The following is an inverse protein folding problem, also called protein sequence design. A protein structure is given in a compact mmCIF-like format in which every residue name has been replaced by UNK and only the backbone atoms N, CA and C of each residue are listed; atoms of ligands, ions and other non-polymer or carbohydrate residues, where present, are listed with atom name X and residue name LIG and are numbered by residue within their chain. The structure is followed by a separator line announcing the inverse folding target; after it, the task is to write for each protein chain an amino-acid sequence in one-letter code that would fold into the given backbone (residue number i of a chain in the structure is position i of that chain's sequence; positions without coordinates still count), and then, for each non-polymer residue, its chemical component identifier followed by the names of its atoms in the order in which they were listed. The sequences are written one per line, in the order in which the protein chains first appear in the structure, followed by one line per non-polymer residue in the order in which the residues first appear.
data_IF_873881491092
#
_entry.id   IF_873881491092
#
_cell.length_a   1.000
_cell.length_b   1.000
_cell.length_c   1.000
_cell.angle_alpha   90.00
_cell.angle_beta   90.00
_cell.angle_gamma   90.00
#
_symmetry.space_group_name_H-M   'P 1'
#
loop_
_entity.id
_entity.type
_entity.pdbx_description
1 polymer ?
#
# COMPACT_ATOMS: atom_id res chain seq x y z
N UNK A 1 10.68 35.50 18.23
CA UNK A 1 8.90 34.98 17.94
C UNK A 1 9.02 33.20 18.04
N UNK A 2 8.85 32.85 18.99
CA UNK A 2 8.81 31.55 19.42
C UNK A 2 8.09 30.89 17.80
N UNK A 3 8.69 29.84 16.78
CA UNK A 3 8.12 29.43 15.93
C UNK A 3 6.95 28.30 16.17
N UNK A 4 5.67 28.46 15.70
CA UNK A 4 4.85 27.57 16.50
C UNK A 4 4.70 26.39 15.51
N UNK A 5 5.15 25.70 16.58
CA UNK A 5 4.88 23.76 15.81
C UNK A 5 4.01 23.63 15.08
N UNK A 6 4.12 22.80 13.94
CA UNK A 6 3.02 22.34 12.95
C UNK A 6 2.20 21.34 12.84
N UNK A 7 0.71 21.50 12.93
CA UNK A 7 0.37 19.55 13.46
C UNK A 7 1.27 18.81 12.93
N UNK A 8 2.24 18.79 11.62
CA UNK A 8 3.15 17.86 11.25
C UNK A 8 3.83 17.31 12.56
N UNK A 9 4.87 18.51 13.09
CA UNK A 9 5.46 18.20 13.73
C UNK A 9 4.77 17.31 15.54
N UNK A 10 3.78 17.67 15.83
CA UNK A 10 3.34 17.20 16.74
C UNK A 10 2.80 15.85 16.25
N UNK A 11 2.46 15.26 15.08
CA UNK A 11 2.67 13.81 14.65
C UNK A 11 3.40 12.96 14.65
N UNK A 12 4.95 14.10 14.75
CA UNK A 12 5.98 13.53 14.85
C UNK A 12 6.73 13.16 16.47
N UNK A 13 5.92 13.69 17.09
CA UNK A 13 6.63 13.39 18.63
C UNK A 13 6.02 12.17 19.11
N UNK A 14 4.58 11.61 18.27
CA UNK A 14 4.11 10.60 18.44
C UNK A 14 3.78 9.40 17.61
N UNK A 15 4.08 9.45 16.39
CA UNK A 15 4.22 8.81 15.62
C UNK A 15 5.21 8.41 14.85
N UNK A 16 6.01 7.66 14.18
CA UNK A 16 7.42 7.76 13.31
C UNK A 16 6.94 8.39 11.77
N UNK A 17 6.05 9.12 11.84
CA UNK A 17 6.17 9.62 10.27
C UNK A 17 7.12 10.33 9.87
N UNK A 18 7.96 10.20 8.81
CA UNK A 18 8.72 10.30 8.57
C UNK A 18 8.60 10.82 7.02
N UNK A 19 9.34 12.28 6.42
CA UNK A 19 8.92 12.93 5.35
C UNK A 19 10.06 13.10 4.23
N UNK A 20 10.17 12.85 2.67
CA UNK A 20 10.89 12.93 1.54
C UNK A 20 11.41 14.49 1.68
N UNK A 21 12.13 15.22 0.84
CA UNK A 21 13.44 16.00 0.61
C UNK A 21 13.06 17.90 1.03
N UNK A 22 11.86 17.69 1.57
CA UNK A 22 11.69 19.02 2.68
C UNK A 22 11.01 18.79 3.28
N UNK A 23 10.98 17.79 3.47
CA UNK A 23 9.63 17.05 5.13
C UNK A 23 10.06 15.50 5.09
N UNK A 24 11.23 15.20 4.85
CA UNK A 24 12.02 13.84 5.12
C UNK A 24 12.65 14.13 6.15
N UNK A 25 13.90 12.69 6.23
CA UNK A 25 13.39 11.86 5.42
C UNK A 25 12.35 10.75 5.81
N UNK A 26 12.11 9.81 5.08
CA UNK A 26 10.41 8.63 5.22
C UNK A 26 10.97 7.63 5.51
N UNK A 27 10.28 6.93 6.36
CA UNK A 27 10.69 5.12 6.48
C UNK A 27 10.60 4.84 4.73
N UNK A 28 9.33 5.23 4.47
CA UNK A 28 9.01 3.65 3.68
C UNK A 28 8.31 5.14 2.13
N UNK A 29 8.61 4.44 0.79
CA UNK A 29 7.80 4.48 0.45
C UNK A 29 6.42 3.73 -0.37
N UNK A 30 5.34 4.39 -0.39
CA UNK A 30 3.92 3.39 -1.31
C UNK A 30 3.66 3.34 -2.25
N UNK A 31 3.10 2.41 -3.74
CA UNK A 31 2.58 2.77 -4.82
C UNK A 31 1.50 1.94 -5.17
N UNK A 32 1.07 2.00 -6.34
CA UNK A 32 -0.13 1.45 -6.47
C UNK A 32 -0.22 2.20 -8.37
N UNK A 33 -0.77 1.16 -9.12
CA UNK A 33 -1.86 1.18 -9.89
C UNK A 33 -2.19 2.88 -10.58
N UNK A 34 -2.68 2.95 -9.70
CA UNK A 34 -3.53 4.72 -9.98
C UNK A 34 -2.38 5.75 -9.37
N UNK A 35 -1.38 5.63 -8.28
CA UNK A 35 -0.35 6.69 -8.36
C UNK A 35 0.56 6.49 -9.36
N UNK A 36 0.72 5.28 -9.72
CA UNK A 36 1.80 5.25 -11.00
C UNK A 36 1.09 5.52 -12.38
N UNK A 37 -0.09 5.53 -12.72
CA UNK A 37 -0.81 6.27 -13.89
C UNK A 37 -0.43 7.72 -13.62
N UNK A 38 -1.25 8.33 -12.49
CA UNK A 38 -0.94 9.56 -12.33
C UNK A 38 0.18 10.00 -12.54
N UNK A 39 1.28 9.35 -11.99
CA UNK A 39 2.78 10.34 -12.10
C UNK A 39 2.97 10.36 -13.26
N UNK A 40 2.79 9.24 -14.08
CA UNK A 40 3.24 8.67 -15.25
C UNK A 40 2.39 9.78 -16.24
N UNK A 41 1.80 9.81 -16.46
CA UNK A 41 0.72 11.25 -16.92
C UNK A 41 0.89 12.63 -16.88
N UNK A 42 1.12 13.10 -15.93
CA UNK A 42 1.79 14.31 -15.56
C UNK A 42 2.28 15.01 -16.95
N UNK A 43 2.09 15.96 -17.27
CA UNK A 43 2.47 16.72 -18.37
C UNK A 43 3.76 17.84 -17.81
N UNK A 44 4.53 18.78 -18.54
CA UNK A 44 5.45 19.85 -18.59
C UNK A 44 4.06 20.67 -19.11
N UNK A 45 4.79 22.12 -18.64
CA UNK A 45 3.99 23.28 -18.60
C UNK A 45 3.72 23.15 -21.05
N UNK A 46 4.66 22.71 -21.78
CA UNK A 46 5.11 22.35 -22.78
C UNK A 46 3.74 21.47 -23.60
N UNK A 47 2.97 20.81 -22.78
CA UNK A 47 1.79 19.49 -22.59
C UNK A 47 2.32 18.32 -22.84
N UNK A 48 3.77 18.05 -22.80
CA UNK A 48 4.41 16.94 -23.10
C UNK A 48 4.79 16.25 -21.64
N UNK A 49 4.52 14.64 -21.87
CA UNK A 49 4.77 13.49 -20.61
C UNK A 49 6.06 14.00 -19.48
N UNK A 50 5.78 14.40 -18.85
CA UNK A 50 6.78 14.84 -17.82
C UNK A 50 8.03 13.39 -17.38
N UNK A 51 7.57 12.13 -17.76
CA UNK A 51 8.20 11.11 -17.43
C UNK A 51 8.34 10.41 -19.23
N UNK A 52 8.15 10.88 -19.90
CA UNK A 52 8.48 10.51 -21.60
C UNK A 52 9.27 9.54 -21.47
N UNK A 53 10.81 9.56 -21.49
CA UNK A 53 11.90 8.94 -21.50
C UNK A 53 11.74 7.74 -20.74
N UNK A 54 11.16 7.82 -19.08
CA UNK A 54 10.91 6.56 -18.77
C UNK A 54 10.28 5.91 -18.80
N UNK A 55 9.10 6.26 -19.50
CA UNK A 55 8.03 5.52 -20.69
C UNK A 55 9.14 4.57 -21.60
N UNK A 56 9.32 5.54 -22.74
CA UNK A 56 10.22 4.50 -23.72
C UNK A 56 11.06 3.51 -23.50
N UNK A 57 12.00 3.98 -22.24
CA UNK A 57 13.28 2.95 -22.21
C UNK A 57 12.46 2.00 -21.28
N UNK A 58 11.82 1.56 -20.56
CA UNK A 58 10.67 0.91 -19.97
C UNK A 58 9.61 -0.01 -21.33
N UNK A 59 9.21 0.69 -21.75
CA UNK A 59 8.77 -0.23 -23.28
C UNK A 59 10.12 -0.66 -24.18
N UNK A 60 11.21 -0.34 -24.23
CA UNK A 60 12.60 -1.04 -25.00
C UNK A 60 12.91 -2.17 -24.11
N UNK A 61 12.84 -1.80 -23.13
CA UNK A 61 13.90 -3.10 -21.83
C UNK A 61 12.70 -4.15 -22.39
N UNK A 62 11.32 -4.05 -21.57
CA UNK A 62 10.86 -4.88 -21.53
C UNK A 62 10.65 -5.97 -22.90
N UNK A 63 10.91 -5.21 -23.96
CA UNK A 63 11.15 -5.93 -25.69
C UNK A 63 11.78 -6.95 -25.19
N UNK A 64 12.96 -6.42 -24.74
CA UNK A 64 14.55 -7.13 -24.79
C UNK A 64 14.54 -8.02 -23.89
N UNK A 65 14.12 -7.62 -22.47
CA UNK A 65 14.29 -8.78 -21.33
C UNK A 65 13.22 -10.06 -21.42
N UNK A 66 11.94 -9.79 -22.11
CA UNK A 66 10.60 -10.84 -22.21
C UNK A 66 11.22 -11.93 -22.68
N UNK A 67 11.80 -11.75 -24.10
CA UNK A 67 12.95 -12.67 -25.06
C UNK A 67 13.82 -13.26 -24.41
N UNK A 68 14.59 -12.75 -23.03
CA UNK A 68 15.87 -13.04 -23.08
C UNK A 68 15.69 -13.78 -21.26
N UNK A 69 15.04 -13.29 -20.77
CA UNK A 69 14.66 -14.05 -19.29
C UNK A 69 12.80 -14.40 -18.67
N UNK A 70 12.04 -13.89 -19.70
CA UNK A 70 10.59 -14.03 -19.26
C UNK A 70 10.05 -14.27 -20.50
N UNK A 71 10.58 -15.44 -21.26
CA UNK A 71 9.38 -15.82 -22.64
C UNK A 71 7.85 -15.85 -22.44
N UNK A 72 7.91 -16.18 -21.49
CA UNK A 72 6.14 -16.42 -20.88
C UNK A 72 5.03 -15.09 -20.54
N UNK A 73 5.84 -14.05 -20.64
CA UNK A 73 5.27 -12.70 -20.08
C UNK A 73 5.24 -11.83 -21.31
N UNK A 74 3.71 -11.39 -21.29
CA UNK A 74 3.61 -10.37 -22.33
C UNK A 74 4.61 -8.81 -22.10
N UNK A 75 5.37 -8.73 -22.93
CA UNK A 75 6.16 -7.25 -23.07
C UNK A 75 5.38 -5.92 -22.64
N UNK A 76 4.35 -5.98 -22.37
CA UNK A 76 3.69 -4.99 -22.28
C UNK A 76 3.40 -5.39 -20.77
N UNK A 77 2.62 -6.04 -20.32
CA UNK A 77 2.76 -5.93 -18.15
C UNK A 77 4.13 -5.97 -17.62
N UNK A 78 5.33 -6.45 -18.32
CA UNK A 78 6.42 -5.95 -18.17
C UNK A 78 6.82 -4.73 -18.05
N UNK A 79 6.54 -4.08 -19.25
CA UNK A 79 7.12 -2.49 -19.26
C UNK A 79 6.28 -1.80 -18.51
N UNK A 80 5.03 -2.43 -17.55
CA UNK A 80 4.45 -2.01 -16.77
C UNK A 80 5.10 -1.83 -15.10
N UNK A 81 5.79 -3.29 -14.98
CA UNK A 81 6.05 -3.67 -14.15
C UNK A 81 7.63 -2.55 -14.00
N UNK A 82 7.96 -2.59 -14.65
CA UNK A 82 9.41 -1.76 -15.26
C UNK A 82 9.33 -0.41 -14.85
N UNK A 83 8.30 0.48 -15.73
CA UNK A 83 7.79 1.54 -15.05
C UNK A 83 7.48 2.04 -13.47
N UNK A 84 6.98 1.24 -13.23
CA UNK A 84 6.37 1.13 -11.38
C UNK A 84 7.85 1.20 -10.88
N UNK A 85 8.70 0.47 -10.79
CA UNK A 85 10.34 0.41 -10.37
C UNK A 85 11.09 1.64 -10.86
N UNK A 86 10.95 1.54 -11.99
CA UNK A 86 11.90 3.13 -12.17
C UNK A 86 11.29 4.52 -11.26
N UNK A 87 10.17 4.25 -11.06
CA UNK A 87 9.48 5.49 -10.38
C UNK A 87 9.67 5.62 -8.99
N UNK A 88 9.82 4.24 -8.72
CA UNK A 88 9.94 4.36 -7.09
C UNK A 88 11.31 4.37 -6.64
N UNK A 89 12.44 3.82 -7.95
CA UNK A 89 13.82 3.81 -7.60
C UNK A 89 14.30 5.68 -7.67
N UNK A 90 13.42 6.63 -7.95
CA UNK A 90 13.35 8.10 -7.74
C UNK A 90 13.79 8.38 -6.58
N UNK A 91 12.88 7.57 -5.72
CA UNK A 91 13.01 8.14 -4.19
C UNK A 91 14.10 7.64 -3.30
N UNK A 92 15.28 6.59 -3.56
CA UNK A 92 16.10 6.26 -3.01
C UNK A 92 16.96 6.95 -2.27
N UNK A 93 17.09 8.05 -2.53
CA UNK A 93 17.99 9.19 -1.54
C UNK A 93 17.15 9.72 -0.56
N UNK A 94 16.04 9.74 -0.52
CA UNK A 94 14.41 9.98 0.31
C UNK A 94 14.06 8.82 1.52
N UNK A 95 14.58 7.47 1.16
CA UNK A 95 13.92 6.67 1.75
C UNK A 95 14.97 6.08 3.08
N UNK A 96 14.45 5.54 4.15
CA UNK A 96 15.51 4.49 5.44
C UNK A 96 14.95 3.31 5.23
N UNK A 97 13.69 2.93 4.72
CA UNK A 97 13.55 1.57 4.99
C UNK A 97 12.81 1.40 3.37
N UNK A 98 12.04 0.70 3.09
CA UNK A 98 10.97 -0.22 2.37
C UNK A 98 10.38 0.52 1.07
N UNK A 99 10.68 0.12 -0.21
CA UNK A 99 9.69 0.45 -1.42
C UNK A 99 8.84 -0.56 -1.71
N UNK A 100 7.71 -0.35 -1.39
CA UNK A 100 6.29 -1.08 -1.69
C UNK A 100 5.90 -0.83 -3.37
N UNK A 101 5.94 -1.55 -3.90
CA UNK A 101 5.28 -2.18 -5.45
C UNK A 101 4.55 -3.02 -5.00
N UNK A 102 3.12 -2.49 -5.65
CA UNK A 102 1.89 -3.64 -5.63
C UNK A 102 1.80 -4.06 -6.83
N UNK A 103 1.76 -5.76 -7.01
CA UNK A 103 1.23 -6.30 -7.57
C UNK A 103 0.16 -6.49 -8.59
N UNK A 104 0.05 -7.41 -10.03
CA UNK A 104 -1.02 -6.65 -10.94
C UNK A 104 -1.84 -7.44 -10.19
N UNK A 105 -3.41 -6.30 -10.36
CA UNK A 105 -4.24 -6.86 -9.25
C UNK A 105 -5.23 -7.59 -10.46
N UNK A 106 -5.54 -7.83 -11.74
CA UNK A 106 -6.14 -9.02 -12.48
C UNK A 106 -5.43 -10.28 -11.87
N UNK A 107 -4.73 -10.30 -10.72
CA UNK A 107 -4.01 -11.87 -10.69
C UNK A 107 -4.49 -11.97 -8.99
N UNK A 108 -4.86 -11.12 -8.13
CA UNK A 108 -5.25 -11.08 -6.96
C UNK A 108 -5.94 -12.40 -6.24
N UNK A 109 -6.99 -13.41 -7.00
CA UNK A 109 -7.31 -14.31 -7.20
C UNK A 109 -6.62 -15.81 -7.44
N UNK A 110 -4.97 -15.76 -7.94
CA UNK A 110 -4.04 -16.31 -8.33
C UNK A 110 -2.87 -16.33 -7.58
N UNK A 111 -2.46 -16.97 -6.63
CA UNK A 111 -0.91 -17.44 -5.87
C UNK A 111 -0.57 -17.39 -6.76
N UNK A 112 -0.14 -18.58 -7.68
CA UNK A 112 0.87 -18.66 -8.61
C UNK A 112 1.53 -17.69 -9.19
N UNK A 113 0.22 -16.54 -9.83
CA UNK A 113 0.59 -15.44 -10.83
C UNK A 113 1.01 -14.26 -10.22
N UNK A 114 0.47 -14.25 -8.93
CA UNK A 114 0.64 -13.08 -7.63
C UNK A 114 2.31 -13.56 -7.08
N UNK A 115 2.57 -14.78 -7.05
CA UNK A 115 4.15 -14.92 -6.82
C UNK A 115 5.18 -14.86 -7.88
N UNK A 116 4.69 -15.05 -8.66
CA UNK A 116 5.78 -15.25 -10.21
C UNK A 116 6.08 -13.53 -10.14
N UNK A 117 4.60 -12.59 -10.06
CA UNK A 117 4.71 -11.44 -10.54
C UNK A 117 5.75 -10.82 -9.53
N UNK A 118 5.81 -11.47 -8.20
CA UNK A 118 6.49 -10.29 -7.31
C UNK A 118 7.97 -10.99 -7.28
N UNK A 119 7.94 -11.82 -7.47
CA UNK A 119 9.44 -12.50 -7.91
C UNK A 119 10.26 -11.32 -9.11
N UNK A 120 9.30 -11.47 -10.17
CA UNK A 120 9.91 -10.74 -11.31
C UNK A 120 10.08 -9.23 -10.77
N UNK A 121 9.36 -8.56 -9.94
CA UNK A 121 9.54 -7.15 -9.57
C UNK A 121 10.47 -7.00 -8.89
N UNK A 122 10.69 -8.02 -7.90
CA UNK A 122 12.46 -8.30 -7.53
C UNK A 122 13.65 -8.03 -8.09
N UNK A 123 13.26 -8.92 -9.26
CA UNK A 123 14.69 -9.03 -10.05
C UNK A 123 14.82 -7.89 -10.72
N UNK A 124 13.42 -6.86 -11.17
CA UNK A 124 13.14 -6.16 -12.14
C UNK A 124 14.28 -5.09 -11.48
N UNK A 125 14.18 -4.89 -9.86
CA UNK A 125 15.23 -3.98 -9.57
C UNK A 125 16.61 -3.80 -9.71
N UNK A 126 16.77 -5.23 -9.03
CA UNK A 126 17.97 -5.44 -9.84
C UNK A 126 18.83 -5.26 -11.25
N UNK A 127 17.89 -5.62 -12.19
CA UNK A 127 18.10 -5.13 -13.33
C UNK A 127 18.22 -4.10 -13.76
N UNK A 128 17.42 -3.27 -13.21
CA UNK A 128 17.20 -1.43 -13.55
C UNK A 128 18.42 -0.77 -12.17
N UNK A 129 18.54 -1.15 -11.58
CA UNK A 129 19.65 -0.68 -10.37
C UNK A 129 20.16 -1.58 -9.72
N UNK A 130 21.80 -2.22 -10.51
CA UNK A 130 22.42 -3.26 -9.74
C UNK A 130 22.72 -3.17 -8.08
N UNK A 131 23.13 -1.87 -8.25
CA UNK A 131 23.72 -1.58 -6.67
C UNK A 131 22.52 -1.48 -5.97
N UNK A 132 21.36 -1.34 -5.85
CA UNK A 132 20.10 -1.87 -4.97
C UNK A 132 19.67 -2.47 -4.46
N UNK A 133 20.15 -2.35 -2.89
CA UNK A 133 19.69 -3.34 -2.11
C UNK A 133 18.25 -3.83 -1.89
N UNK A 134 17.97 -4.86 -2.63
CA UNK A 134 16.23 -5.74 -2.75
C UNK A 134 16.20 -6.51 -1.76
N UNK A 135 16.68 -5.81 -0.90
CA UNK A 135 15.93 -6.02 1.11
C UNK A 135 14.99 -5.50 1.17
N UNK A 136 15.20 -4.47 0.52
CA UNK A 136 14.71 -3.22 0.62
C UNK A 136 13.31 -3.35 -0.21
N UNK A 137 13.10 -4.04 -0.48
CA UNK A 137 11.55 -4.27 -1.59
C UNK A 137 10.41 -4.79 -0.39
N UNK A 138 9.30 -4.03 -0.69
CA UNK A 138 7.83 -4.95 -0.04
C UNK A 138 7.04 -4.84 -1.06
N UNK A 139 6.36 -6.00 -1.38
CA UNK A 139 5.73 -6.91 -2.03
C UNK A 139 4.06 -6.51 -1.69
N UNK A 140 3.46 -4.98 -2.28
CA UNK A 140 1.77 -4.92 -1.71
C UNK A 140 1.21 -5.49 -2.97
N UNK A 141 0.04 -6.58 -1.63
CA UNK A 141 -0.82 -7.56 -2.22
C UNK A 141 -2.26 -7.41 -1.77
N UNK A 142 -2.93 -7.43 -2.68
CA UNK A 142 -4.73 -7.48 -2.06
C UNK A 142 -4.75 -8.49 -1.43
N UNK A 143 -5.27 -8.10 -0.45
CA UNK A 143 -5.64 -9.32 0.77
C UNK A 143 -7.52 -10.05 0.56
N UNK A 144 -6.89 -10.70 -0.39
CA UNK A 144 -7.74 -11.87 -0.79
C UNK A 144 -7.14 -13.07 0.18
N UNK A 145 -8.02 -14.26 0.15
CA UNK A 145 -7.10 -15.22 0.59
C UNK A 145 -6.37 -16.22 -0.25
N UNK A 146 -6.37 -15.69 -1.60
CA UNK A 146 -4.94 -16.29 -2.69
C UNK A 146 -3.82 -15.02 -2.10
N UNK A 147 -4.00 -13.72 -2.31
CA UNK A 147 -3.00 -12.69 -2.23
C UNK A 147 -2.29 -13.06 -0.82
N UNK A 148 -2.87 -13.05 0.33
CA UNK A 148 -2.30 -13.44 1.62
C UNK A 148 -1.43 -14.94 1.77
N UNK A 149 -2.12 -15.78 1.16
CA UNK A 149 -1.47 -17.17 0.77
C UNK A 149 -0.18 -16.74 -0.08
N UNK A 150 -0.21 -16.06 -1.35
CA UNK A 150 0.94 -15.63 -1.50
C UNK A 150 1.97 -14.95 -1.03
N UNK A 151 1.62 -13.75 0.25
CA UNK A 151 2.34 -13.46 0.75
C UNK A 151 3.48 -14.30 1.68
N UNK A 152 2.56 -15.63 2.37
CA UNK A 152 3.49 -16.49 2.79
C UNK A 152 4.31 -17.08 2.02
N UNK A 153 4.06 -17.25 0.86
CA UNK A 153 5.18 -18.48 0.57
C UNK A 153 6.74 -17.15 0.06
N UNK A 154 6.25 -15.73 -0.11
CA UNK A 154 7.27 -14.80 -0.64
C UNK A 154 8.18 -14.23 0.99
N UNK A 155 7.60 -14.39 2.14
CA UNK A 155 7.96 -14.08 3.49
C UNK A 155 8.91 -15.19 3.47
N UNK A 156 8.21 -16.08 3.54
CA UNK A 156 9.35 -17.54 3.47
C UNK A 156 10.34 -17.99 2.39
N UNK A 157 10.33 -16.85 1.14
CA UNK A 157 11.81 -16.56 0.91
C UNK A 157 12.10 -15.48 1.31
N UNK A 158 11.96 -14.91 2.44
CA UNK A 158 12.97 -13.63 2.24
C UNK A 158 12.51 -12.26 1.53
N UNK A 159 11.21 -12.30 1.14
CA UNK A 159 10.50 -10.91 0.32
C UNK A 159 9.61 -10.52 1.18
N UNK A 160 10.01 -9.17 1.81
CA UNK A 160 8.97 -8.73 2.58
C UNK A 160 7.96 -7.99 1.75
N UNK A 161 6.82 -8.44 2.28
CA UNK A 161 5.07 -8.31 1.92
C UNK A 161 4.07 -7.15 2.88
N UNK A 162 3.14 -6.50 1.90
CA UNK A 162 1.91 -6.00 2.63
C UNK A 162 0.97 -5.96 1.97
N UNK A 163 0.13 -6.72 2.78
CA UNK A 163 -1.73 -7.02 2.72
C UNK A 163 -2.00 -5.76 2.42
N UNK A 164 -2.95 -5.29 1.72
CA UNK A 164 -3.25 -4.41 1.40
C UNK A 164 -4.95 -4.13 0.90
N UNK A 165 -5.53 -3.13 1.01
CA UNK A 165 -7.13 -3.36 0.91
C UNK A 165 -7.89 -4.47 1.41
N UNK A 166 -7.67 -3.85 2.80
CA UNK A 166 -7.91 -4.32 3.88
C UNK A 166 -9.07 -4.04 4.82
N UNK A 167 -9.80 -4.36 5.14
CA UNK A 167 -11.31 -3.97 5.64
C UNK A 167 -11.80 -4.41 7.27
N UNK A 168 -11.03 -5.64 7.42
CA UNK A 168 -11.38 -6.48 8.83
C UNK A 168 -10.90 -7.20 9.35
N UNK A 169 -11.14 -8.18 10.71
CA UNK A 169 -9.90 -8.68 11.27
C UNK A 169 -9.48 -9.93 10.58
N UNK A 170 -10.98 -10.70 9.86
CA UNK A 170 -10.09 -12.08 9.48
C UNK A 170 -9.32 -11.87 8.09
N UNK A 171 -9.44 -10.98 7.76
CA UNK A 171 -7.99 -10.73 6.84
C UNK A 171 -6.67 -10.10 7.41
N UNK A 172 -6.64 -9.69 8.30
CA UNK A 172 -5.86 -9.32 9.40
C UNK A 172 -5.08 -10.29 10.20
N UNK A 173 -5.76 -11.04 10.75
CA UNK A 173 -5.25 -12.58 11.31
C UNK A 173 -4.83 -13.04 10.53
N UNK A 174 -5.21 -13.87 9.24
CA UNK A 174 -4.60 -14.45 8.28
C UNK A 174 -3.47 -13.76 8.12
N UNK A 175 -3.27 -12.13 7.57
CA UNK A 175 -1.69 -11.89 6.80
C UNK A 175 -1.04 -11.79 8.04
N UNK A 176 -1.17 -11.91 9.52
CA UNK A 176 -0.82 -12.07 10.79
C UNK A 176 -0.22 -13.43 10.67
N UNK A 177 -1.02 -14.62 10.71
CA UNK A 177 -0.59 -16.23 10.48
C UNK A 177 0.10 -16.18 9.26
N UNK A 178 -0.06 -15.41 8.09
CA UNK A 178 1.16 -15.75 6.81
C UNK A 178 2.29 -15.23 7.47
N UNK A 179 2.72 -14.20 8.31
CA UNK A 179 3.68 -13.86 8.45
C UNK A 179 4.59 -12.63 7.80
N UNK A 180 3.14 -11.93 7.04
CA UNK A 180 3.33 -10.64 6.11
C UNK A 180 4.29 -9.68 7.14
N UNK A 181 4.60 -8.48 6.71
CA UNK A 181 5.70 -7.50 7.20
C UNK A 181 4.30 -6.42 7.75
N UNK A 182 4.04 -5.92 6.59
CA UNK A 182 2.79 -5.18 6.76
C UNK A 182 1.41 -5.24 6.74
N UNK A 183 0.40 -4.68 7.61
CA UNK A 183 -0.95 -4.37 6.24
C UNK A 183 -0.89 -3.35 6.33
N UNK A 184 -2.14 -3.38 5.39
CA UNK A 184 -2.64 -1.79 4.74
C UNK A 184 -4.47 -1.56 5.20
N UNK A 185 -4.53 -1.52 6.59
CA UNK A 185 -6.01 -1.13 6.52
C UNK A 185 -6.06 0.38 5.57
N UNK A 186 -7.32 0.33 4.59
CA UNK A 186 -7.95 1.31 4.48
C UNK A 186 -9.08 1.82 5.25
N UNK A 187 -8.58 3.06 5.72
CA UNK A 187 -9.60 4.04 6.66
C UNK A 187 -10.82 4.40 6.13
N UNK A 188 -10.55 5.11 4.75
CA UNK A 188 -11.92 4.64 3.24
C UNK A 188 -11.61 3.78 2.84
N UNK A 189 -12.70 3.54 2.58
CA UNK A 189 -12.76 2.68 1.22
C UNK A 189 -12.71 3.66 -0.44
N UNK A 190 -12.14 2.78 -1.07
CA UNK A 190 -10.64 3.30 -2.24
C UNK A 190 -12.07 4.22 -3.10
N UNK A 191 -12.84 4.09 -3.13
CA UNK A 191 -13.82 5.18 -4.12
C UNK A 191 -13.90 6.31 -3.66
N UNK A 192 -13.55 6.99 -2.82
CA UNK A 192 -13.44 8.10 -2.13
C UNK A 192 -12.50 9.37 -3.16
N UNK A 193 -11.14 8.16 -3.24
CA UNK A 193 -10.70 9.04 -4.12
C UNK A 193 -10.68 9.44 -5.25
N UNK A 194 -11.50 8.55 -6.11
CA UNK A 194 -12.15 8.47 -7.55
C UNK A 194 -13.76 9.60 -7.80
N UNK A 195 -14.24 9.35 -6.69
CA UNK A 195 -15.99 9.95 -6.95
C UNK A 195 -15.94 11.27 -6.33
N UNK A 196 -15.98 12.28 -6.98
CA UNK A 196 -16.64 13.50 -6.14
C UNK A 196 -17.40 13.50 -5.59
N UNK A 197 -16.93 14.39 -4.17
CA UNK A 197 -18.20 14.47 -2.87
C UNK A 197 -18.44 12.86 -2.52
N UNK A 198 -18.12 12.14 -2.62
CA UNK A 198 -18.46 10.80 -1.71
C UNK A 198 -17.25 10.50 -0.75
N UNK A 199 -18.11 10.37 0.41
CA UNK A 199 -17.61 10.08 1.64
C UNK A 199 -18.09 8.73 2.15
N UNK A 200 -17.03 8.17 2.54
CA UNK A 200 -17.35 6.74 3.31
C UNK A 200 -17.78 7.05 5.07
N UNK A 201 -18.94 6.33 4.99
CA UNK A 201 -19.22 6.33 6.54
C UNK A 201 -18.74 5.19 7.39
N UNK A 202 -18.61 4.53 7.12
CA UNK A 202 -18.23 3.73 8.02
C UNK A 202 -16.31 3.40 7.84
N UNK A 203 -15.68 4.61 8.24
CA UNK A 203 -14.66 4.31 7.85
C UNK A 203 -13.24 3.48 9.40
N UNK A 204 -12.62 2.92 8.84
CA UNK A 204 -11.80 1.38 9.49
C UNK A 204 -10.84 2.10 10.72
N UNK A 205 -11.05 3.15 11.49
CA UNK A 205 -10.19 3.65 12.52
C UNK A 205 -10.65 2.37 13.67
N UNK A 206 -11.50 2.01 14.47
CA UNK A 206 -11.66 0.93 14.94
C UNK A 206 -10.72 -0.48 14.83
N UNK A 207 -10.97 -0.85 13.82
CA UNK A 207 -10.31 -1.95 12.89
C UNK A 207 -8.49 -1.69 12.91
N UNK A 208 -8.13 -0.11 12.37
CA UNK A 208 -7.00 -0.34 12.67
C UNK A 208 -6.36 -0.22 14.16
N UNK A 209 -6.98 0.05 15.19
CA UNK A 209 -7.24 0.09 16.34
C UNK A 209 -6.89 -1.40 17.19
N UNK A 210 -7.89 -2.41 16.47
CA UNK A 210 -8.31 -3.39 16.92
C UNK A 210 -6.81 -4.78 15.96
N UNK A 211 -6.70 -4.13 14.97
CA UNK A 211 -5.48 -5.32 14.08
C UNK A 211 -3.69 -4.91 15.27
N UNK A 212 -4.04 -3.49 15.59
CA UNK A 212 -2.69 -3.13 16.29
C UNK A 212 -2.60 -4.34 17.47
N UNK A 213 -3.71 -3.87 18.47
CA UNK A 213 -3.91 -4.73 19.51
C UNK A 213 -3.77 -6.03 19.46
N UNK A 214 -4.35 -6.43 18.40
CA UNK A 214 -4.26 -7.94 18.34
C UNK A 214 -2.69 -8.37 18.32
N UNK A 215 -2.16 -7.69 17.23
CA UNK A 215 -0.49 -8.00 16.79
C UNK A 215 0.40 -7.59 18.39
N UNK A 216 -0.33 -6.83 18.93
CA UNK A 216 1.15 -6.72 20.20
C UNK A 216 0.50 -7.83 20.74
N UNK A 217 -0.84 -8.34 21.12
CA UNK A 217 -1.28 -9.65 22.16
C UNK A 217 -0.64 -11.10 21.42
N UNK A 218 -0.55 -11.16 20.24
CA UNK A 218 -0.31 -12.12 19.58
C UNK A 218 1.39 -11.96 19.35
N UNK A 219 1.70 -11.46 20.01
CA UNK A 219 3.12 -10.85 19.53
C UNK A 219 3.67 -11.68 18.29
N UNK A 220 2.84 -10.75 17.30
CA UNK A 220 2.96 -11.07 15.66
C UNK A 220 3.80 -9.86 15.10
N UNK A 221 4.76 -10.17 14.00
CA UNK A 221 5.98 -9.52 13.53
C UNK A 221 5.11 -8.58 12.68
N UNK A 222 3.86 -8.79 12.37
CA UNK A 222 3.04 -7.86 11.56
C UNK A 222 3.36 -6.35 12.10
N UNK A 223 3.33 -5.56 11.43
CA UNK A 223 2.70 -3.81 11.65
C UNK A 223 1.48 -3.65 10.72
N UNK A 224 1.03 -2.62 11.49
CA UNK A 224 -0.27 -1.74 10.96
C UNK A 224 0.24 -0.31 10.19
N UNK A 225 0.14 0.00 9.13
CA UNK A 225 0.59 1.15 7.63
C UNK A 225 -1.29 1.48 7.50
N UNK A 226 -1.92 1.77 7.78
CA UNK A 226 -3.00 2.72 8.05
C UNK A 226 -2.70 3.35 6.45
N UNK A 227 -3.98 3.38 5.50
CA UNK A 227 -3.90 4.16 4.75
C UNK A 227 -5.42 4.63 3.93
N UNK A 228 -4.77 5.08 2.87
CA UNK A 228 -7.04 5.89 2.12
C UNK A 228 -7.57 6.71 3.16
N UNK A 229 -6.63 8.13 3.01
CA UNK A 229 -6.56 9.43 4.21
C UNK A 229 -7.23 10.16 3.39
N UNK A 230 -8.07 11.18 3.48
CA UNK A 230 -8.86 12.23 2.58
C UNK A 230 -8.64 13.50 3.42
N UNK A 231 -8.12 13.59 4.78
CA UNK A 231 -8.23 14.92 5.47
C UNK A 231 -7.56 15.02 6.79
N UNK A 232 -6.94 16.23 7.17
CA UNK A 232 -6.31 16.28 8.40
C UNK A 232 -6.47 15.38 9.17
N UNK A 233 -8.04 16.37 9.57
CA UNK A 233 -8.45 15.03 11.10
C UNK A 233 -8.74 13.62 11.09
N UNK A 234 -8.34 12.93 10.08
CA UNK A 234 -8.56 11.61 9.82
C UNK A 234 -6.60 11.20 9.86
N UNK A 235 -6.27 11.57 9.59
CA UNK A 235 -4.21 11.57 9.82
C UNK A 235 -4.24 11.34 11.27
N UNK A 236 -4.44 13.09 11.91
CA UNK A 236 -4.66 12.94 13.39
C UNK A 236 -4.94 12.27 14.41
N UNK A 237 -6.64 12.08 13.83
CA UNK A 237 -6.64 10.83 14.83
C UNK A 237 -6.31 9.45 14.74
N UNK A 238 -5.37 8.97 13.78
CA UNK A 238 -4.63 7.63 13.61
C UNK A 238 -3.31 8.13 14.53
N UNK A 239 -3.01 9.32 14.86
CA UNK A 239 -1.40 9.28 16.08
C UNK A 239 -1.54 8.47 17.12
N UNK A 240 -0.57 7.51 17.09
CA UNK A 240 -0.09 6.40 17.83
C UNK A 240 -0.11 5.10 17.12
N UNK A 241 -0.87 5.06 15.95
CA UNK A 241 -0.39 3.82 14.86
C UNK A 241 0.91 3.46 15.07
N UNK A 242 1.35 2.62 14.16
CA UNK A 242 3.33 1.91 13.70
C UNK A 242 3.27 2.90 12.67
N UNK A 243 2.44 2.61 11.78
CA UNK A 243 2.31 3.34 10.49
C UNK A 243 1.75 3.85 9.81
N UNK A 244 1.37 5.25 9.04
CA UNK A 244 0.48 5.56 7.88
C UNK A 244 1.03 6.31 6.94
N UNK A 245 0.08 6.05 5.51
CA UNK A 245 0.60 6.02 4.46
C UNK A 245 0.05 7.80 4.07
N UNK A 246 0.70 8.62 4.05
CA UNK A 246 -0.24 10.01 3.47
C UNK A 246 0.25 10.60 2.47
N UNK A 247 -0.65 10.99 1.82
CA UNK A 247 -0.88 11.62 0.25
C UNK A 247 0.44 12.94 0.13
N UNK A 248 0.89 13.21 -0.87
CA UNK A 248 1.50 14.53 -1.14
C UNK A 248 0.49 15.95 -0.55
N UNK A 249 -0.36 15.88 -0.78
CA UNK A 249 -1.39 17.17 -0.54
C UNK A 249 -1.70 17.46 0.98
N UNK A 250 -1.97 16.11 1.47
CA UNK A 250 -2.24 16.08 3.05
C UNK A 250 -0.54 16.62 3.73
N UNK A 251 0.33 15.84 3.48
CA UNK A 251 1.38 16.23 4.30
C UNK A 251 2.12 17.63 4.08
N UNK A 252 1.88 18.41 2.69
CA UNK A 252 1.93 20.02 2.74
C UNK A 252 1.03 20.52 4.14
N UNK A 253 -0.34 20.32 3.53
CA UNK A 253 -1.62 20.83 4.31
C UNK A 253 -1.43 20.94 5.99
N UNK A 254 -0.67 19.28 6.51
CA UNK A 254 -0.13 19.02 7.82
C UNK A 254 0.94 19.93 8.25
N UNK A 255 1.88 20.09 7.54
CA UNK A 255 2.63 20.75 7.27
C UNK A 255 2.50 22.54 7.41
N UNK A 256 1.46 23.20 6.63
CA UNK A 256 1.20 24.06 6.96
C UNK A 256 0.04 25.01 8.30
N UNK A 257 -0.35 23.71 8.62
CA UNK A 257 -1.05 23.82 9.96
C UNK A 257 -0.60 24.35 11.03
N UNK A 258 -0.71 25.08 11.91
CA UNK A 258 -0.42 25.32 12.92
C UNK A 258 -1.11 23.99 14.39
N UNK A 259 0.03 23.76 15.01
CA UNK A 259 -0.51 22.52 16.20
C UNK A 259 -1.82 23.36 16.97
N UNK A 260 -2.46 24.26 17.52
CA UNK A 260 -3.05 24.89 17.38
C UNK A 260 -4.37 24.80 17.15
N UNK A 261 -4.36 24.14 16.38
CA UNK A 261 -5.67 23.81 15.03
C UNK A 261 -6.26 22.18 15.72
N UNK A 262 -5.27 21.71 16.27
CA UNK A 262 -6.15 20.57 16.99
C UNK A 262 -5.92 20.59 18.36
N UNK A 263 -7.42 20.51 18.81
CA UNK A 263 -7.61 20.53 20.42
C UNK A 263 -7.16 19.03 21.48
N UNK A 264 -7.93 18.23 20.43
CA UNK A 264 -7.83 16.68 20.97
C UNK A 264 -6.08 16.10 21.48
N UNK A 265 -6.15 15.59 22.53
CA UNK A 265 -5.28 14.69 22.58
C UNK A 265 -4.91 13.85 21.78
N UNK A 266 -3.82 14.37 21.29
CA UNK A 266 -2.73 13.44 20.34
C UNK A 266 -2.25 12.46 20.76
N UNK A 267 -2.58 11.49 20.17
CA UNK A 267 -2.50 9.81 20.34
C UNK A 267 -3.51 8.98 20.94
N UNK A 268 -4.65 10.20 21.62
CA UNK A 268 -5.64 9.27 22.99
C UNK A 268 -6.38 8.23 22.26
N UNK A 269 -6.76 8.53 20.92
CA UNK A 269 -7.26 7.32 20.36
C UNK A 269 -6.90 5.80 20.36
N UNK A 270 -5.28 5.86 20.22
CA UNK A 270 -4.70 4.41 20.65
C UNK A 270 -3.87 4.63 21.56
N UNK A 271 -4.15 5.52 22.43
CA UNK A 271 -3.31 5.01 23.78
C UNK A 271 -4.88 4.12 24.82
N UNK A 272 -5.93 4.43 24.29
CA UNK A 272 -7.61 3.74 25.07
C UNK A 272 -7.54 1.87 24.45
N UNK A 273 -7.56 0.90 25.05
CA UNK A 273 -8.27 -0.15 24.55
C UNK A 273 -9.60 -0.20 23.84
N UNK A 274 -9.04 -0.83 22.59
CA UNK A 274 -10.58 -1.30 21.63
C UNK A 274 -11.53 -1.42 22.64
N UNK A 275 -12.76 -0.78 21.79
CA UNK A 275 -14.07 -0.95 22.59
C UNK A 275 -14.39 -2.06 22.64
N UNK A 276 -14.38 -3.15 21.34
CA UNK A 276 -14.44 -4.40 21.44
C UNK A 276 -12.54 -5.29 21.23
N UNK A 277 -12.72 -5.83 22.41
CA UNK A 277 -11.25 -6.91 21.57
C UNK A 277 -11.46 -7.84 20.72
N UNK A 278 -10.77 -8.15 19.72
CA UNK A 278 -11.45 -9.13 18.66
C UNK A 278 -10.82 -10.60 19.67
N UNK A 279 -11.37 -11.46 19.89
CA UNK A 279 -11.65 -13.21 20.91
C UNK A 279 -12.01 -14.18 19.72
N UNK A 280 -11.86 -13.80 19.11
CA UNK A 280 -12.78 -15.11 18.52
C UNK A 280 -11.72 -16.11 18.82
N UNK A 281 -12.15 -17.25 18.80
CA UNK A 281 -10.96 -18.38 18.29
C UNK A 281 -10.93 -18.64 16.79
N UNK A 282 -10.49 -18.17 16.27
CA UNK A 282 -10.40 -17.93 14.67
C UNK A 282 -9.15 -19.20 14.22
N UNK A 283 -8.79 -20.00 14.81
CA UNK A 283 -7.57 -20.52 14.66
C UNK A 283 -7.94 -21.57 13.86
N UNK A 284 -9.33 -22.32 13.94
CA UNK A 284 -9.92 -23.16 12.50
C UNK A 284 -10.18 -22.47 10.90
N UNK A 285 -10.47 -21.32 11.06
CA UNK A 285 -10.50 -20.34 9.62
C UNK A 285 -9.01 -19.70 9.74
N UNK A 286 -7.80 -19.93 10.54
CA UNK A 286 -6.74 -19.58 9.46
C UNK A 286 -5.84 -20.71 9.34
N UNK A 287 -6.35 -21.95 9.05
CA UNK A 287 -6.07 -23.07 8.85
C UNK A 287 -6.75 -23.62 7.65
N UNK A 288 -8.04 -23.46 7.88
CA UNK A 288 -9.06 -23.72 6.69
C UNK A 288 -9.73 -22.86 5.81
N UNK A 289 -9.28 -22.93 4.41
CA UNK A 289 -10.09 -21.64 2.76
C UNK A 289 -11.22 -21.41 3.56
N UNK A 290 -12.52 -22.62 3.38
CA UNK A 290 -13.70 -22.65 3.09
C UNK A 290 -14.27 -21.57 4.24
N UNK A 291 -13.54 -22.20 5.73
CA UNK A 291 -13.85 -21.92 6.98
C UNK A 291 -13.66 -19.84 6.96
N UNK A 292 -12.68 -19.62 6.38
CA UNK A 292 -12.06 -18.18 6.32
C UNK A 292 -12.97 -17.63 5.34
N UNK A 293 -12.82 -18.35 4.38
CA UNK A 293 -14.05 -17.53 3.19
C UNK A 293 -15.56 -17.09 3.57
N UNK A 294 -15.89 -18.21 4.54
CA UNK A 294 -16.97 -17.77 4.99
C UNK A 294 -17.12 -16.73 6.21
N UNK A 295 -16.07 -16.74 7.10
CA UNK A 295 -16.42 -15.79 7.97
C UNK A 295 -16.00 -14.73 7.33
N UNK A 296 -15.46 -14.16 6.09
CA UNK A 296 -14.89 -12.85 5.62
C UNK A 296 -16.59 -12.39 4.79
N UNK A 297 -16.72 -13.31 4.26
CA UNK A 297 -18.13 -12.72 3.33
C UNK A 297 -19.11 -12.36 4.41
N UNK A 298 -19.37 -13.02 5.33
CA UNK A 298 -20.10 -12.58 7.03
C UNK A 298 -19.51 -11.55 7.58
N UNK A 299 -18.48 -11.43 7.38
CA UNK A 299 -17.83 -9.96 7.88
C UNK A 299 -18.67 -8.63 7.85
N UNK A 300 -19.28 -7.96 8.71
CA UNK A 300 -19.82 -6.41 8.13
C UNK A 300 -20.95 -6.72 7.08
N UNK A 301 -21.11 -8.20 7.06
CA UNK A 301 -22.74 -8.22 6.57
C UNK A 301 -22.55 -8.23 5.05
N UNK A 302 -21.64 -8.56 4.62
CA UNK A 302 -20.61 -8.65 2.81
C UNK A 302 -20.13 -7.38 2.73
N UNK A 303 -20.22 -6.43 3.24
CA UNK A 303 -19.43 -4.51 3.12
C UNK A 303 -18.06 -5.04 2.70
N UNK A 304 -17.53 -5.34 3.75
CA UNK A 304 -16.19 -5.69 3.53
C UNK A 304 -15.31 -6.28 2.10
N UNK A 305 -15.82 -7.26 2.33
CA UNK A 305 -15.60 -7.89 0.43
C UNK A 305 -15.86 -7.80 -0.62
N UNK A 306 -17.49 -6.18 -0.63
CA UNK A 306 -17.60 -5.85 -1.53
C UNK A 306 -16.50 -4.56 -1.44
N UNK A 307 -15.86 -3.78 -0.28
CA UNK A 307 -15.05 -3.12 -0.81
C UNK A 307 -13.51 -3.51 -1.14
N UNK A 308 -13.12 -4.49 -1.07
CA UNK A 308 -11.87 -5.38 -1.38
C UNK A 308 -12.36 -5.48 -2.64
N UNK A 309 -13.24 -5.93 -3.36
CA UNK A 309 -13.56 -6.32 -4.99
C UNK A 309 -13.72 -4.99 -5.50
N UNK A 310 -14.15 -3.58 -5.02
CA UNK A 310 -14.66 -2.36 -5.07
C UNK A 310 -12.81 -1.85 -5.76
N UNK A 311 -12.42 -1.99 -4.53
CA UNK A 311 -10.74 -1.71 -5.02
C UNK A 311 -9.85 -2.49 -5.95
N UNK A 312 -9.65 -3.32 -6.01
CA UNK A 312 -9.25 -4.74 -7.12
C UNK A 312 -9.95 -4.09 -8.30
N UNK A 313 -11.17 -3.83 -8.72
CA UNK A 313 -11.70 -3.22 -10.11
C UNK A 313 -11.14 -1.70 -10.60
N UNK A 314 -10.82 -1.10 -9.62
CA UNK A 314 -10.61 0.45 -9.61
C UNK A 314 -8.83 0.06 -9.67
N UNK A 315 -8.28 -0.93 -9.56
CA UNK A 315 -6.97 -0.93 -9.75
C UNK A 315 -6.44 -1.64 -11.28
N UNK A 316 -7.38 -2.94 -11.01
CA UNK A 316 -7.52 -3.18 -12.73
C UNK A 316 -7.78 -2.41 -13.99
N UNK A 317 -8.80 -1.39 -13.52
CA UNK A 317 -9.10 -0.53 -14.61
C UNK A 317 -7.62 0.35 -15.10
N UNK A 318 -7.29 0.73 -13.44
CA UNK A 318 -5.43 1.42 -13.93
C UNK A 318 -4.46 0.89 -14.31
N UNK A 319 -5.22 -0.28 -13.83
CA UNK A 319 -3.38 -1.54 -14.34
C UNK A 319 -3.56 -1.33 -15.99
N UNK A 320 -5.00 -1.20 -16.68
CA UNK A 320 -5.20 -1.52 -17.80
C UNK A 320 -5.05 0.01 -18.72
N UNK A 321 -4.95 0.80 -17.91
CA UNK A 321 -5.00 1.92 -18.45
C UNK A 321 -3.04 2.13 -18.71
N UNK A 322 -2.55 1.99 -17.92
CA UNK A 322 -1.11 1.65 -18.05
C UNK A 322 -0.24 0.72 -18.98
N UNK A 323 -0.94 -0.46 -19.63
CA UNK A 323 -1.24 -0.86 -20.26
C UNK A 323 -1.38 -0.22 -21.99
N UNK A 324 -2.28 0.38 -21.86
CA UNK A 324 -2.80 1.30 -23.10
C UNK A 324 -1.84 2.58 -23.25
N UNK A 325 -1.33 2.84 -22.08
CA UNK A 325 0.14 4.13 -22.02
C UNK A 325 1.30 3.07 -22.47
N UNK A 326 1.87 1.88 -22.18
CA UNK A 326 2.97 1.64 -22.80
C UNK A 326 2.69 1.07 -24.11
N UNK A 327 1.57 0.60 -24.74
CA UNK A 327 1.20 0.07 -25.90
C UNK A 327 1.46 1.39 -27.03
N UNK A 328 1.20 2.93 -26.52
CA UNK A 328 1.26 3.75 -27.07
C UNK A 328 3.09 4.23 -27.37
N UNK A 329 3.58 3.56 -26.78
CA UNK A 329 5.08 3.52 -27.48
C UNK A 329 5.89 2.46 -28.22
N UNK A 330 5.12 1.43 -28.98
CA UNK A 330 5.63 0.18 -29.40
C UNK A 330 5.61 0.92 -30.89
#
# INVERSE_FOLDING_TARGET
MAQSNSLLDTLRSVSRVDFAKELGPFVDHTSNQAIAYGELTKTTADGKLYHEQLIRDSVQDAQGWAHAAWPDIDPILLAVEIMMVRLSLKFIPYLTGYFHIQTNTDWSYSVEKTVKNAERIVETFKKVEPTFDVNRVCIKIPSTYEGIAACRILENKGIATLATTMFCMEQAALAAHAGCTYIAPYVNELKVHFVPGYVDENKAFNFCRQAQAYYVETKAKTQVLAASLTTIPEVMQLAGIQHVTVSPPLLRALAAAPSSTWTEKVGGYFADAPDERWIKDFQAALIDESEWRFAFTRSGNGRYEEKLIQAINIFSEKQQSLEELARSYL
#
